data_IF_857943176057
#
_entry.id   IF_857943176057
#
_cell.length_a   1.000
_cell.length_b   1.000
_cell.length_c   1.000
_cell.angle_alpha   90.00
_cell.angle_beta   90.00
_cell.angle_gamma   90.00
#
_symmetry.space_group_name_H-M   'P 1'
#
loop_
_entity.id
_entity.type
_entity.pdbx_description
1 polymer ?
#
# COMPACT_ATOMS: atom_id res chain seq x y z
N UNK A 1 -12.47 -7.72 10.30
CA UNK A 1 -11.11 -7.18 9.35
C UNK A 1 -11.32 -6.59 8.28
N UNK A 2 -12.02 -6.15 8.04
CA UNK A 2 -12.96 -5.74 6.42
C UNK A 2 -12.92 -4.10 6.33
N UNK A 3 -12.19 -3.31 6.89
CA UNK A 3 -11.80 -1.71 6.73
C UNK A 3 -10.86 -1.16 6.42
N UNK A 4 -10.35 -0.31 5.52
CA UNK A 4 -9.64 0.38 5.22
C UNK A 4 -8.60 0.96 6.19
N UNK A 5 -7.39 0.81 6.30
CA UNK A 5 -6.27 0.36 6.78
C UNK A 5 -4.87 1.42 6.77
N UNK A 6 -5.33 1.97 5.14
CA UNK A 6 -4.00 2.61 4.45
C UNK A 6 -4.18 4.10 4.09
N UNK A 7 -4.82 5.01 5.44
CA UNK A 7 -4.73 6.32 4.66
C UNK A 7 -4.35 7.13 6.19
N UNK A 8 -3.80 8.28 5.21
CA UNK A 8 -3.27 9.44 5.99
C UNK A 8 -4.29 10.17 7.17
N UNK A 9 -3.95 10.57 8.45
CA UNK A 9 -2.55 10.73 9.21
C UNK A 9 -2.29 8.88 9.75
N UNK A 10 -2.83 7.79 9.75
CA UNK A 10 -2.53 6.66 10.11
C UNK A 10 -1.78 5.66 9.23
N UNK A 11 -1.54 5.70 8.29
CA UNK A 11 -0.79 5.73 7.53
C UNK A 11 0.47 6.31 6.39
N UNK A 12 1.53 6.24 6.29
CA UNK A 12 2.31 6.98 5.82
C UNK A 12 2.78 6.30 4.35
N UNK A 13 2.21 7.33 3.73
CA UNK A 13 2.75 6.20 1.77
C UNK A 13 4.28 6.71 1.03
N UNK A 14 5.12 6.17 0.79
CA UNK A 14 6.21 6.20 0.16
C UNK A 14 6.48 5.55 -1.09
N UNK A 15 7.03 5.99 -2.12
CA UNK A 15 7.26 5.26 -3.53
C UNK A 15 9.04 5.40 -3.80
N UNK A 16 9.03 4.19 -4.47
CA UNK A 16 10.05 4.75 -5.33
C UNK A 16 11.24 5.69 -6.08
N UNK A 17 9.91 5.84 -6.66
CA UNK A 17 9.91 7.51 -7.52
C UNK A 17 8.23 8.00 -7.53
N UNK A 18 8.73 9.55 -7.71
CA UNK A 18 7.67 10.56 -8.14
C UNK A 18 7.63 11.28 -9.22
N UNK A 19 6.65 11.57 -9.87
CA UNK A 19 6.93 12.60 -11.35
C UNK A 19 7.02 13.84 -10.73
N UNK A 20 8.40 14.52 -11.09
CA UNK A 20 8.18 15.91 -10.64
C UNK A 20 6.99 16.99 -10.47
N UNK A 21 6.35 17.74 -10.08
CA UNK A 21 5.12 18.49 -10.22
C UNK A 21 4.78 19.16 -10.86
N UNK A 22 3.89 19.47 -11.90
CA UNK A 22 3.86 20.62 -12.34
C UNK A 22 2.54 21.45 -11.78
N UNK A 23 2.88 22.92 -11.68
CA UNK A 23 1.41 23.73 -10.91
C UNK A 23 0.30 23.19 -10.50
N UNK A 24 -0.49 22.10 -10.99
CA UNK A 24 -1.72 22.28 -10.67
C UNK A 24 -2.48 20.21 -10.65
N UNK A 25 -0.92 19.64 -10.72
CA UNK A 25 -1.47 18.17 -10.76
C UNK A 25 -0.75 17.50 -9.25
N UNK A 26 -1.70 16.46 -8.88
CA UNK A 26 -0.88 14.90 -8.11
C UNK A 26 -0.80 14.61 -8.84
N UNK A 27 0.81 13.90 -7.78
CA UNK A 27 1.47 12.42 -8.45
C UNK A 27 2.82 12.17 -7.34
N UNK A 28 2.27 12.57 -5.80
CA UNK A 28 3.17 11.95 -4.65
C UNK A 28 2.86 11.14 -4.33
N UNK A 29 3.78 10.05 -3.26
CA UNK A 29 2.67 9.27 -2.90
C UNK A 29 1.56 9.38 -1.67
N UNK A 30 1.71 10.56 -0.76
CA UNK A 30 0.60 11.30 -0.08
C UNK A 30 -0.91 11.09 -0.92
N UNK A 31 -0.90 11.09 -2.25
CA UNK A 31 -1.69 11.44 -2.83
C UNK A 31 -2.55 9.64 -3.25
N UNK A 32 -1.62 8.91 -2.86
CA UNK A 32 -1.69 7.92 -3.76
C UNK A 32 -2.80 7.10 -2.42
N UNK A 33 -3.45 7.22 -1.49
CA UNK A 33 -4.67 6.86 -0.76
C UNK A 33 -5.84 6.43 -1.86
N UNK A 34 -6.48 5.76 -1.50
CA UNK A 34 -8.16 5.14 -1.92
C UNK A 34 -8.29 6.20 -2.29
N UNK A 35 -9.04 6.97 -1.13
CA UNK A 35 -10.10 7.71 -1.35
C UNK A 35 -9.26 9.58 -2.08
N UNK A 36 -8.12 9.49 -2.49
CA UNK A 36 -7.57 10.60 -3.10
C UNK A 36 -7.64 11.27 -4.39
N UNK A 37 -8.34 12.30 -4.60
CA UNK A 37 -8.87 13.41 -5.90
C UNK A 37 -7.72 12.57 -6.98
N UNK A 38 -6.69 12.62 -6.63
CA UNK A 38 -5.55 12.24 -7.42
C UNK A 38 -4.80 10.80 -7.67
N UNK A 39 -3.79 11.10 -7.25
CA UNK A 39 -3.06 9.63 -7.42
C UNK A 39 -1.56 9.86 -7.27
N UNK A 40 -0.77 8.29 -6.95
CA UNK A 40 0.74 8.67 -6.94
C UNK A 40 1.02 8.57 -8.66
N UNK A 41 2.18 8.59 -9.18
CA UNK A 41 3.03 8.56 -10.67
C UNK A 41 4.32 8.77 -10.26
N UNK A 42 4.41 7.12 -10.87
CA UNK A 42 6.01 6.91 -11.13
C UNK A 42 6.93 7.70 -11.86
N UNK A 43 8.27 8.41 -11.46
CA UNK A 43 8.77 9.19 -12.28
C UNK A 43 9.18 8.31 -13.63
N UNK A 44 9.33 6.97 -13.97
CA UNK A 44 9.82 5.84 -15.18
C UNK A 44 8.81 4.84 -14.98
N UNK A 45 8.89 4.87 -15.95
CA UNK A 45 7.45 3.76 -16.40
C UNK A 45 8.14 2.47 -16.45
N UNK A 46 8.43 1.68 -15.59
CA UNK A 46 9.18 0.24 -15.65
C UNK A 46 8.11 -0.59 -14.51
N UNK A 47 9.21 -2.17 -14.55
CA UNK A 47 8.61 -2.73 -13.22
C UNK A 47 9.39 -2.66 -12.30
N UNK A 48 10.48 -2.16 -11.93
CA UNK A 48 11.43 -1.55 -10.65
C UNK A 48 10.68 -0.31 -9.92
N UNK A 49 9.45 -0.09 -10.37
CA UNK A 49 8.61 0.69 -9.36
C UNK A 49 7.91 0.18 -8.21
N UNK A 50 7.93 1.20 -6.97
CA UNK A 50 6.82 0.37 -6.30
C UNK A 50 6.17 1.34 -5.27
N UNK A 51 4.94 1.19 -4.97
CA UNK A 51 3.96 2.05 -3.24
C UNK A 51 4.28 1.56 -2.59
N UNK A 52 4.90 1.78 -1.67
CA UNK A 52 4.86 1.49 -0.23
C UNK A 52 3.69 2.34 1.14
N UNK A 53 3.63 1.30 1.69
CA UNK A 53 2.50 1.76 2.63
C UNK A 53 3.34 1.18 3.94
N UNK A 54 3.48 2.12 5.03
CA UNK A 54 3.63 1.90 6.43
C UNK A 54 2.29 1.96 7.04
N UNK A 55 1.98 1.17 7.92
CA UNK A 55 0.68 0.51 8.56
C UNK A 55 1.42 1.29 10.26
N UNK A 56 2.43 1.52 10.41
CA UNK A 56 2.51 1.86 11.86
C UNK A 56 3.09 0.11 12.29
N UNK A 57 2.25 -0.22 13.49
CA UNK A 57 2.03 -1.35 14.19
C UNK A 57 1.89 -2.67 13.66
N UNK A 58 2.29 -3.64 13.90
CA UNK A 58 2.10 -5.25 12.65
C UNK A 58 0.49 -4.85 12.91
N UNK A 59 0.20 -5.12 11.53
CA UNK A 59 -1.25 -5.24 11.03
C UNK A 59 -1.93 -6.09 10.50
N UNK A 60 -2.79 -6.75 10.69
CA UNK A 60 -3.41 -7.64 10.15
C UNK A 60 -3.98 -6.97 8.75
N UNK A 61 -3.34 -7.68 7.74
CA UNK A 61 -3.54 -7.23 6.41
C UNK A 61 -4.87 -8.29 5.86
N UNK A 62 -5.95 -8.12 5.25
CA UNK A 62 -7.08 -8.82 4.57
C UNK A 62 -7.13 -8.93 3.15
N UNK A 63 -7.21 -7.56 2.84
CA UNK A 63 -6.93 -7.45 1.04
C UNK A 63 -6.51 -5.99 0.97
N UNK A 64 -6.39 -5.59 -0.88
CA UNK A 64 -6.07 -4.51 -1.26
C UNK A 64 -7.01 -3.51 -1.98
N UNK A 65 -7.35 -2.62 -1.79
CA UNK A 65 -8.20 -2.01 -3.38
C UNK A 65 -7.39 -0.91 -3.88
N UNK A 66 -7.81 -0.93 -5.11
CA UNK A 66 -7.00 0.16 -5.99
C UNK A 66 -8.08 0.57 -6.72
N UNK A 67 -6.96 1.87 -7.26
CA UNK A 67 -7.76 2.96 -8.28
C UNK A 67 -6.79 3.40 -9.23
N UNK A 68 -7.23 3.96 -10.27
CA UNK A 68 -6.04 4.84 -10.82
C UNK A 68 -6.02 6.21 -11.18
N UNK A 69 -5.16 6.93 -11.21
CA UNK A 69 -5.36 8.44 -10.70
C UNK A 69 -6.77 9.09 -11.43
N UNK A 70 -7.15 9.88 -10.89
CA UNK A 70 -8.40 10.53 -10.70
C UNK A 70 -8.21 11.59 -11.35
N UNK A 71 -6.92 12.67 -11.31
CA UNK A 71 -7.10 14.37 -11.08
C UNK A 71 -6.86 14.61 -13.16
N UNK A 72 -6.61 13.36 -13.62
CA UNK A 72 -5.91 13.75 -14.95
C UNK A 72 -6.89 13.41 -16.20
N UNK A 73 -6.69 14.17 -17.39
CA UNK A 73 -7.54 13.87 -18.23
C UNK A 73 -6.99 12.22 -19.08
N UNK A 74 -5.42 12.58 -18.75
CA UNK A 74 -5.21 10.83 -19.17
C UNK A 74 -5.43 9.61 -18.76
N UNK A 75 -5.42 8.50 -19.57
CA UNK A 75 -5.96 7.41 -19.01
C UNK A 75 -4.15 6.92 -18.32
N UNK A 76 -4.07 6.92 -17.02
CA UNK A 76 -3.34 6.21 -15.98
C UNK A 76 -3.84 5.59 -15.02
N UNK A 77 -3.27 4.14 -15.13
CA UNK A 77 -3.65 3.05 -14.13
C UNK A 77 -2.94 1.85 -13.90
N UNK A 78 -2.63 1.24 -13.32
CA UNK A 78 -1.98 -0.27 -13.26
C UNK A 78 -2.76 -1.36 -13.75
N UNK A 79 -2.60 -2.58 -14.90
CA UNK A 79 -3.30 -3.22 -14.77
C UNK A 79 -3.05 -4.77 -14.17
N UNK A 80 -1.91 -4.74 -13.92
CA UNK A 80 -1.08 -5.74 -13.17
C UNK A 80 -0.32 -5.11 -12.20
N UNK A 81 -0.32 -5.85 -10.70
CA UNK A 81 0.68 -5.98 -9.49
C UNK A 81 1.02 -7.08 -9.13
N UNK A 82 2.08 -6.90 -8.35
CA UNK A 82 2.37 -8.01 -6.81
C UNK A 82 2.31 -7.18 -5.78
N UNK A 83 2.63 -8.14 -4.42
CA UNK A 83 2.43 -7.64 -3.32
C UNK A 83 3.82 -8.27 -2.39
N UNK A 84 4.74 -7.30 -1.75
CA UNK A 84 5.55 -7.58 -0.96
C UNK A 84 5.26 -7.16 0.90
N UNK A 85 5.52 -7.72 1.37
CA UNK A 85 5.40 -7.23 2.69
C UNK A 85 6.65 -7.39 3.47
N UNK A 86 6.67 -6.87 4.74
CA UNK A 86 8.07 -6.50 5.66
C UNK A 86 7.51 -6.20 6.87
N UNK A 87 7.90 -6.62 7.97
CA UNK A 87 8.53 -5.96 9.32
C UNK A 87 9.27 -4.87 9.81
N UNK A 88 10.41 -5.04 9.18
CA UNK A 88 11.76 -4.16 9.29
C UNK A 88 12.24 -3.74 8.34
N UNK A 89 11.46 -3.72 7.37
CA UNK A 89 12.23 -3.14 5.88
C UNK A 89 13.82 -3.50 5.32
N UNK A 90 14.13 -4.70 5.78
CA UNK A 90 15.27 -5.32 5.17
C UNK A 90 15.09 -7.00 5.13
N UNK A 91 14.07 -7.68 5.65
CA UNK A 91 13.40 -8.66 4.60
C UNK A 91 12.02 -8.77 4.53
N UNK A 92 11.95 -8.90 2.71
CA UNK A 92 10.75 -8.27 2.27
C UNK A 92 10.28 -10.01 1.97
N UNK A 93 9.02 -10.38 1.84
CA UNK A 93 8.40 -11.80 1.59
C UNK A 93 7.18 -11.54 0.40
N UNK A 94 7.15 -12.09 -0.50
CA UNK A 94 6.48 -11.67 -2.31
C UNK A 94 5.00 -12.71 -1.09
N UNK A 95 3.65 -11.88 -1.14
CA UNK A 95 2.38 -12.61 -1.11
C UNK A 95 2.47 -13.92 -1.92
N UNK A 96 1.95 -14.69 -1.81
CA UNK A 96 1.55 -15.70 -2.54
C UNK A 96 0.63 -16.57 -2.20
N UNK A 97 -0.31 -17.08 -2.59
CA UNK A 97 -1.37 -18.04 -2.50
C UNK A 97 -1.27 -19.13 -1.77
N UNK A 98 -1.52 -20.34 -1.14
CA UNK A 98 -1.21 -21.13 -0.52
C UNK A 98 -0.80 -22.98 -1.27
N UNK A 99 -0.75 -22.40 -3.13
CA UNK A 99 -0.52 -23.47 -3.55
C UNK A 99 0.04 -22.95 -5.14
N UNK A 100 1.14 -22.09 -4.83
CA UNK A 100 1.14 -21.13 -5.70
C UNK A 100 3.32 -20.98 -4.87
N UNK A 101 3.96 -21.74 -6.01
CA UNK A 101 5.53 -21.50 -5.63
C UNK A 101 5.81 -19.98 -5.72
N UNK A 102 5.69 -19.15 -7.08
CA UNK A 102 5.80 -18.35 -7.25
C UNK A 102 4.87 -16.68 -6.82
N UNK A 103 5.47 -15.93 -6.73
CA UNK A 103 4.62 -14.67 -6.15
C UNK A 103 3.59 -14.31 -7.23
N UNK A 104 2.13 -14.20 -6.13
CA UNK A 104 0.84 -14.25 -7.04
C UNK A 104 0.87 -12.75 -7.71
N UNK A 105 0.61 -12.94 -8.98
CA UNK A 105 0.21 -11.37 -9.73
C UNK A 105 -1.65 -11.09 -9.83
N UNK A 106 -1.77 -10.09 -9.27
CA UNK A 106 -3.39 -9.54 -9.12
C UNK A 106 -3.43 -8.72 -10.55
N UNK A 107 -4.46 -9.04 -11.05
CA UNK A 107 -4.94 -7.99 -12.04
C UNK A 107 -5.35 -6.65 -11.39
N UNK A 108 -5.07 -5.79 -12.01
CA UNK A 108 -5.37 -4.06 -11.79
C UNK A 108 -6.55 -3.80 -12.15
N UNK A 109 -6.89 -2.46 -12.30
CA UNK A 109 -7.92 -1.54 -12.71
C UNK A 109 -8.12 -1.58 -14.55
N UNK A 110 -9.22 -1.84 -14.59
CA UNK A 110 -9.93 -1.52 -16.43
C UNK A 110 -9.67 -0.16 -16.88
N UNK A 111 -10.01 1.03 -15.53
CA UNK A 111 -10.45 2.40 -16.12
C UNK A 111 -10.00 3.02 -14.96
N UNK A 112 -9.52 4.57 -14.42
CA UNK A 112 -9.58 5.44 -13.86
C UNK A 112 -10.06 5.30 -12.44
N UNK A 113 -11.46 4.93 -12.30
CA UNK A 113 -12.18 5.83 -11.21
C UNK A 113 -13.11 4.13 -10.36
N UNK A 114 -13.16 3.07 -10.91
CA UNK A 114 -13.80 2.51 -10.76
C UNK A 114 -12.44 1.35 -9.50
N UNK A 115 -13.09 1.07 -8.24
CA UNK A 115 -12.41 0.02 -7.66
C UNK A 115 -12.06 -0.94 -8.12
N UNK A 116 -11.20 -1.33 -7.67
CA UNK A 116 -10.24 -3.04 -8.03
C UNK A 116 -10.35 -3.80 -6.04
N UNK A 117 -10.79 -4.30 -6.24
CA UNK A 117 -10.88 -5.19 -4.71
C UNK A 117 -10.29 -6.44 -4.86
N UNK A 118 -9.35 -6.83 -4.07
CA UNK A 118 -8.58 -8.14 -3.87
C UNK A 118 -8.51 -8.82 -2.44
N UNK A 119 -9.72 -9.48 -2.22
CA UNK A 119 -9.26 -10.37 -1.00
C UNK A 119 -8.17 -11.76 -0.41
N UNK A 120 -7.52 -11.55 0.38
CA UNK A 120 -6.62 -12.63 0.28
C UNK A 120 -6.65 -13.58 0.89
N UNK A 121 -6.42 -14.87 0.05
CA UNK A 121 -6.78 -15.97 0.79
C UNK A 121 -6.29 -16.56 1.87
N UNK A 122 -4.94 -15.79 1.92
CA UNK A 122 -4.10 -15.87 3.14
C UNK A 122 -3.93 -14.46 3.58
N UNK A 123 -4.90 -14.35 4.73
CA UNK A 123 -4.23 -12.78 5.12
C UNK A 123 -2.89 -13.07 5.97
N UNK A 124 -1.98 -11.60 6.20
CA UNK A 124 -1.12 -11.90 6.74
C UNK A 124 -0.56 -10.78 7.62
N UNK A 125 0.19 -10.80 8.32
CA UNK A 125 0.58 -9.61 9.15
C UNK A 125 2.27 -8.92 8.70
N UNK A 126 1.66 -7.76 8.93
CA UNK A 126 2.76 -7.02 8.48
C UNK A 126 2.57 -5.25 8.96
N UNK A 127 3.86 -4.86 9.15
CA UNK A 127 3.73 -3.25 9.02
C UNK A 127 3.78 -2.29 7.85
N UNK A 128 4.92 -3.30 7.04
CA UNK A 128 5.37 -2.52 5.52
C UNK A 128 4.46 -3.52 4.81
N UNK A 129 4.13 -2.83 3.48
CA UNK A 129 3.39 -3.47 2.54
C UNK A 129 3.83 -2.59 1.16
N UNK A 130 4.73 -3.58 0.11
CA UNK A 130 4.61 -2.58 -1.35
C UNK A 130 3.84 -2.93 -1.80
N UNK A 131 3.40 -2.58 -3.29
CA UNK A 131 2.53 -2.97 -4.48
C UNK A 131 3.83 -2.61 -5.22
N UNK A 132 4.05 -3.87 -6.26
CA UNK A 132 4.75 -3.77 -7.13
C UNK A 132 4.08 -4.16 -8.90
N UNK A 133 4.06 -2.31 -9.62
CA UNK A 133 3.76 -2.43 -10.99
C UNK A 133 4.06 -3.91 -11.91
N UNK A 134 3.20 -4.27 -12.23
CA UNK A 134 3.29 -4.70 -13.26
C UNK A 134 3.61 -4.70 -15.02
N UNK A 135 2.12 -4.54 -15.21
CA UNK A 135 1.55 -3.96 -16.03
C UNK A 135 1.14 -2.41 -15.85
N UNK A 136 1.13 -1.30 -17.05
CA UNK A 136 -0.11 -0.49 -16.71
C UNK A 136 -0.58 0.30 -18.20
N UNK A 137 -1.52 0.87 -18.29
CA UNK A 137 -2.03 1.79 -19.00
C UNK A 137 -1.19 3.43 -19.01
N UNK A 138 -1.04 3.57 -20.07
CA UNK A 138 0.34 5.49 -20.06
C UNK A 138 0.99 5.16 -19.37
N UNK A 139 0.85 5.49 -17.69
CA UNK A 139 2.15 5.60 -17.24
C UNK A 139 1.63 4.52 -15.72
N UNK A 140 3.18 4.54 -14.90
CA UNK A 140 2.42 3.85 -13.51
C UNK A 140 1.94 4.81 -12.65
N UNK A 141 0.81 5.01 -12.39
CA UNK A 141 0.22 5.62 -11.63
C UNK A 141 -1.33 5.41 -10.34
N UNK A 142 -1.65 5.26 -9.89
CA UNK A 142 -2.47 4.59 -8.91
C UNK A 142 -2.56 5.23 -7.94
N UNK A 143 -3.89 5.07 -7.17
CA UNK A 143 -4.51 4.76 -5.49
C UNK A 143 -4.73 3.66 -5.14
N UNK A 144 -4.15 3.49 -3.71
CA UNK A 144 -4.48 2.30 -2.89
C UNK A 144 -4.83 2.55 -1.58
N UNK A 145 -5.55 1.45 -1.25
CA UNK A 145 -5.79 1.01 -0.13
C UNK A 145 -5.95 -0.27 0.08
N UNK A 146 -5.22 -0.77 1.52
CA UNK A 146 -4.87 -1.62 2.16
C UNK A 146 -6.30 -2.12 2.86
N UNK A 147 -6.84 -3.39 3.06
CA UNK A 147 -8.18 -3.75 3.60
C UNK A 147 -7.80 -4.46 4.96
N UNK A 148 -7.97 -4.36 6.52
CA UNK A 148 -7.56 -5.22 7.33
C UNK A 148 -7.93 -4.38 8.82
N UNK A 149 -7.52 -5.05 9.80
CA UNK A 149 -7.63 -4.72 10.94
C UNK A 149 -6.32 -4.41 11.97
N UNK A 150 -6.49 -4.00 13.11
CA UNK A 150 -5.34 -3.47 14.10
C UNK A 150 -5.30 -4.79 14.59
N UNK A 151 -4.12 -5.44 15.14
CA UNK A 151 -4.24 -6.46 16.09
C UNK A 151 -4.28 -5.93 17.61
N UNK A 152 -5.27 -6.38 18.39
CA UNK A 152 -5.89 -6.61 19.33
C UNK A 152 -4.71 -7.61 20.42
N UNK A 153 -3.97 -8.32 20.08
CA UNK A 153 -2.49 -8.87 20.85
C UNK A 153 -1.12 -7.93 21.16
N UNK A 154 0.05 -8.72 21.67
CA UNK A 154 0.95 -8.23 21.69
C UNK A 154 1.00 -6.82 20.69
N UNK A 155 1.80 -5.94 20.74
CA UNK A 155 2.71 -5.42 19.77
C UNK A 155 3.50 -6.04 19.84
N UNK A 156 4.04 -5.31 18.39
CA UNK A 156 5.33 -5.99 17.80
C UNK A 156 6.68 -5.24 18.49
N UNK A 157 7.70 -6.09 18.27
CA UNK A 157 8.76 -5.27 18.38
C UNK A 157 9.44 -3.52 17.88
N UNK A 158 9.15 -2.41 18.92
CA UNK A 158 9.33 -1.36 18.83
C UNK A 158 7.73 -0.43 18.47
N UNK A 159 7.05 -1.39 19.30
CA UNK A 159 5.72 -0.61 19.87
C UNK A 159 5.13 -0.99 21.10
N UNK A 160 4.52 -0.12 21.70
CA UNK A 160 3.78 -0.61 23.01
C UNK A 160 2.48 -0.42 22.98
N UNK A 161 1.49 -0.72 23.78
CA UNK A 161 -0.06 -0.85 23.87
C UNK A 161 -0.08 0.25 25.63
N UNK A 162 -0.68 0.81 25.74
CA UNK A 162 -0.83 1.50 27.37
C UNK A 162 -2.19 0.90 27.61
N UNK A 163 -3.26 0.53 27.05
CA UNK A 163 -4.43 -0.41 27.40
C UNK A 163 -4.22 -1.79 26.50
N UNK A 164 -5.41 -2.64 26.70
CA UNK A 164 -5.79 -3.79 26.07
C UNK A 164 -6.78 -3.17 24.70
N UNK A 165 -7.39 -2.17 24.80
CA UNK A 165 -7.89 -1.28 24.04
C UNK A 165 -7.88 -0.43 22.85
N UNK A 166 -6.58 0.10 23.29
CA UNK A 166 -5.87 1.36 23.14
C UNK A 166 -4.99 1.05 21.68
N UNK A 167 -4.62 1.97 21.19
CA UNK A 167 -3.85 1.41 19.83
C UNK A 167 -2.63 0.83 20.03
N UNK A 168 -1.36 0.64 19.60
CA UNK A 168 -0.01 -0.02 19.63
C UNK A 168 0.59 1.50 19.52
N UNK A 169 1.26 2.10 20.12
CA UNK A 169 2.17 3.54 20.08
C UNK A 169 3.44 2.84 19.68
N UNK A 170 4.11 3.72 19.10
CA UNK A 170 5.90 3.24 18.92
C UNK A 170 6.51 3.79 19.88
N UNK A 171 7.61 3.06 20.45
CA UNK A 171 8.20 3.24 21.49
C UNK A 171 9.26 4.27 20.92
N UNK A 172 9.25 5.53 21.88
CA UNK A 172 10.48 6.23 21.52
C UNK A 172 11.39 5.80 22.24
N UNK A 173 12.63 5.56 20.96
CA UNK A 173 13.99 5.36 21.87
C UNK A 173 14.47 6.59 22.72
N UNK A 174 14.25 6.79 24.10
CA UNK A 174 14.95 7.66 24.91
C UNK A 174 16.49 7.58 24.34
N UNK A 175 17.22 8.17 23.74
CA UNK A 175 19.02 8.43 23.30
C UNK A 175 19.23 8.36 24.75
N UNK A 176 19.92 7.73 25.49
CA UNK A 176 20.99 7.67 26.13
C UNK A 176 22.51 8.00 26.03
#
# INVERSE_FOLDING_TARGET
CNSIISVPPQAQLTASSSRPWSKQGTCTPEDAHIYSFGGWCAKTNDMRQWLQIDLGPPTRVTGVVTKGRGDSRRKQWVTSFALSYSNNTNHWHYYKDDNLVSPKEFGGNMDKNTERRHYFNQPFTARYVRVHPMTWRGRVSMRLGLIGCQLKGECGQGFFRVHTDSECGKKLQHFL
#
